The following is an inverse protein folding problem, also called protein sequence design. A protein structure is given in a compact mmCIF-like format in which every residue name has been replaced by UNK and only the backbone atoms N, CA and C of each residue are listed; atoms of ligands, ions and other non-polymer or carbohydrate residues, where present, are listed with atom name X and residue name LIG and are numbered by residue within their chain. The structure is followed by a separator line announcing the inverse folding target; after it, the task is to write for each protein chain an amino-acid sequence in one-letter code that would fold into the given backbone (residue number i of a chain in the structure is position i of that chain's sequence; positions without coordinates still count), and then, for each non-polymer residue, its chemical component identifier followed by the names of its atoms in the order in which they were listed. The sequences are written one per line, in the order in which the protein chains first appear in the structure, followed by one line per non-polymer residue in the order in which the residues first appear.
data_IF_020422178823
#
_entry.id   IF_020422178823
#
_cell.length_a   1.000
_cell.length_b   1.000
_cell.length_c   1.000
_cell.angle_alpha   90.00
_cell.angle_beta   90.00
_cell.angle_gamma   90.00
#
_symmetry.space_group_name_H-M   'P 1'
#
loop_
_entity.id
_entity.type
_entity.pdbx_description
1 polymer ?
#
# COMPACT_ATOMS: atom_id res chain seq x y z
N UNK A 1 -6.78 -16.46 13.15
CA UNK A 1 -5.02 -17.25 12.43
C UNK A 1 -4.21 -16.74 13.68
N UNK A 2 -3.47 -17.59 14.31
CA UNK A 2 -2.48 -16.45 15.66
C UNK A 2 -1.17 -16.19 14.57
N UNK A 3 -1.08 -14.64 15.43
CA UNK A 3 0.09 -13.74 15.16
C UNK A 3 1.26 -14.46 14.82
N UNK A 4 1.90 -14.31 13.54
CA UNK A 4 2.98 -14.96 13.65
C UNK A 4 4.21 -14.17 14.05
N UNK A 5 5.02 -14.18 14.81
CA UNK A 5 6.26 -13.66 15.43
C UNK A 5 7.15 -13.09 14.25
N UNK A 6 6.98 -13.44 13.04
CA UNK A 6 7.25 -13.38 11.38
C UNK A 6 6.71 -13.22 10.58
N UNK A 7 7.12 -11.48 10.06
CA UNK A 7 6.13 -11.37 9.15
C UNK A 7 6.17 -12.05 7.74
N UNK A 8 5.76 -12.37 6.51
CA UNK A 8 5.61 -13.04 5.63
C UNK A 8 6.01 -11.71 4.64
N UNK A 9 7.16 -12.23 4.12
CA UNK A 9 8.38 -11.25 3.21
C UNK A 9 7.78 -11.61 1.63
N UNK A 10 7.14 -10.27 1.01
CA UNK A 10 7.16 -11.29 -0.57
C UNK A 10 8.50 -11.20 -1.56
N UNK A 11 8.14 -11.96 -2.53
CA UNK A 11 9.65 -11.78 -3.58
C UNK A 11 9.78 -10.30 -3.83
N UNK A 12 10.86 -10.16 -3.66
CA UNK A 12 11.63 -8.70 -4.12
C UNK A 12 12.65 -8.80 -4.76
N UNK A 13 12.58 -7.96 -5.69
CA UNK A 13 13.43 -7.45 -6.83
C UNK A 13 14.85 -7.43 -6.38
N UNK A 14 15.79 -7.52 -7.25
CA UNK A 14 17.63 -8.06 -6.49
C UNK A 14 17.73 -6.30 -6.00
N UNK A 15 18.11 -6.22 -4.91
CA UNK A 15 19.01 -5.29 -4.50
C UNK A 15 19.38 -3.95 -4.99
N UNK A 16 20.79 -5.08 -5.68
CA UNK A 16 21.74 -3.93 -7.23
C UNK A 16 20.97 -3.91 -8.04
N UNK A 17 19.92 -4.14 -8.32
CA UNK A 17 19.09 -3.60 -9.13
C UNK A 17 17.69 -2.66 -8.57
N UNK A 18 17.38 -2.39 -7.73
CA UNK A 18 16.32 -1.31 -6.92
C UNK A 18 16.57 -0.57 -5.57
N UNK A 19 16.13 0.17 -5.59
CA UNK A 19 16.24 0.98 -4.12
C UNK A 19 14.56 1.03 -3.56
N UNK A 20 15.03 1.26 -2.15
CA UNK A 20 13.29 1.29 -1.07
C UNK A 20 13.50 2.60 -0.69
N UNK A 21 12.13 2.52 -0.34
CA UNK A 21 11.87 3.96 1.14
C UNK A 21 11.14 3.43 1.68
N UNK A 22 11.32 3.16 3.32
CA UNK A 22 10.30 2.77 3.70
C UNK A 22 9.82 4.07 4.66
N UNK A 23 8.49 3.76 5.18
CA UNK A 23 7.60 5.03 5.59
C UNK A 23 7.11 4.08 7.20
N UNK A 24 7.05 4.56 8.43
CA UNK A 24 6.34 4.23 9.68
C UNK A 24 5.27 4.94 10.00
N UNK A 25 3.86 4.95 10.29
CA UNK A 25 2.86 5.21 10.83
C UNK A 25 2.36 4.42 11.72
N UNK A 26 1.34 5.28 12.57
CA UNK A 26 0.91 5.01 13.53
C UNK A 26 -0.89 4.97 13.62
N UNK A 27 -1.45 4.17 13.85
CA UNK A 27 -3.31 4.44 14.03
C UNK A 27 -4.14 3.87 14.93
N UNK A 28 -5.15 4.46 15.81
CA UNK A 28 -5.96 3.74 16.18
C UNK A 28 -7.17 2.64 15.51
N UNK A 29 -6.81 1.57 15.04
CA UNK A 29 -7.56 0.94 14.59
C UNK A 29 -6.52 -0.63 15.03
N UNK A 30 -7.68 -1.95 14.16
CA UNK A 30 -7.39 -3.20 13.98
C UNK A 30 -6.21 -3.36 12.51
N UNK A 31 -5.57 -4.24 12.28
CA UNK A 31 -4.24 -4.55 11.08
C UNK A 31 -5.53 -4.81 10.39
N UNK A 32 -6.60 -5.57 10.40
CA UNK A 32 -7.73 -6.14 9.40
C UNK A 32 -8.33 -5.36 9.00
N UNK A 33 -8.26 -3.49 9.84
CA UNK A 33 -8.71 -1.98 9.02
C UNK A 33 -7.57 -1.49 8.04
N UNK A 34 -6.86 -2.00 8.64
CA UNK A 34 -5.59 -1.26 7.47
C UNK A 34 -5.68 -2.49 6.24
N UNK A 35 -5.52 -3.67 6.21
CA UNK A 35 -5.83 -4.57 5.11
C UNK A 35 -6.94 -4.29 4.30
N UNK A 36 -8.05 -4.16 5.17
CA UNK A 36 -9.62 -4.09 4.25
C UNK A 36 -9.56 -2.11 3.37
N UNK A 37 -8.59 -1.54 3.83
CA UNK A 37 -8.33 -0.14 3.40
C UNK A 37 -7.57 -0.32 2.37
N UNK A 38 -6.66 -1.22 2.21
CA UNK A 38 -5.78 -1.40 0.82
C UNK A 38 -6.37 -2.33 -0.09
N UNK A 39 -7.20 -3.39 -0.09
CA UNK A 39 -8.17 -3.95 -0.69
C UNK A 39 -9.55 -3.33 -1.32
N UNK A 40 -9.83 -2.42 -0.59
CA UNK A 40 -10.81 -1.05 -1.38
C UNK A 40 -10.47 -0.06 -2.36
N UNK A 41 -10.23 -0.53 -3.99
CA UNK A 41 -9.63 -0.29 -4.95
C UNK A 41 -10.74 1.31 -5.29
N UNK A 42 -11.79 1.27 -4.78
CA UNK A 42 -12.18 2.91 -5.24
C UNK A 42 -12.14 4.18 -4.40
N UNK A 43 -11.65 3.80 -3.44
CA UNK A 43 -11.16 4.88 -2.11
C UNK A 43 -10.03 5.58 -2.64
N UNK A 44 -8.98 4.44 -3.37
CA UNK A 44 -7.74 5.92 -3.69
C UNK A 44 -7.79 6.87 -4.80
N UNK A 45 -8.81 6.40 -5.97
CA UNK A 45 -9.22 7.35 -7.10
C UNK A 45 -10.35 8.78 -5.90
N UNK A 46 -10.98 8.39 -4.76
CA UNK A 46 -11.61 9.28 -4.26
C UNK A 46 -10.57 10.20 -2.99
N UNK A 47 -10.08 9.67 -2.29
CA UNK A 47 -9.27 10.06 -1.51
C UNK A 47 -8.45 10.57 -1.71
N UNK A 48 -7.53 10.18 -2.51
CA UNK A 48 -5.88 10.28 -3.24
C UNK A 48 -6.23 11.04 -4.72
N UNK A 49 -7.22 11.48 -5.16
CA UNK A 49 -6.58 12.50 -6.11
C UNK A 49 -5.70 12.91 -6.72
N UNK A 50 -4.87 13.33 -5.91
CA UNK A 50 -3.72 13.82 -6.28
C UNK A 50 -2.56 12.67 -6.05
N UNK A 51 -2.66 11.81 -6.20
CA UNK A 51 -1.84 10.61 -6.22
C UNK A 51 -2.23 9.64 -7.61
N UNK A 52 -3.33 9.22 -7.75
CA UNK A 52 -3.93 8.47 -8.46
C UNK A 52 -4.92 9.34 -9.47
N UNK A 53 -4.88 9.32 -10.49
CA UNK A 53 -5.96 9.61 -11.84
C UNK A 53 -7.04 8.85 -12.20
N UNK A 54 -6.60 7.62 -12.15
CA UNK A 54 -7.28 6.29 -13.17
C UNK A 54 -7.55 5.21 -12.19
N UNK A 55 -8.16 4.58 -12.02
CA UNK A 55 -8.24 2.86 -10.94
C UNK A 55 -9.50 2.43 -11.82
N UNK A 56 -9.23 1.31 -12.11
CA UNK A 56 -10.19 0.13 -12.76
C UNK A 56 -9.47 -1.27 -12.04
N UNK A 57 -10.70 -2.06 -11.22
CA UNK A 57 -10.74 -3.70 -11.20
C UNK A 57 -10.67 -4.49 -12.51
N UNK A 58 -10.16 -5.73 -12.69
CA UNK A 58 -10.08 -6.75 -13.66
C UNK A 58 -10.34 -7.64 -13.09
N UNK A 59 -11.67 -7.80 -13.01
CA UNK A 59 -12.75 -8.91 -12.55
C UNK A 59 -12.30 -10.20 -13.16
N UNK A 60 -12.03 -10.33 -14.54
CA UNK A 60 -11.91 -11.45 -14.69
C UNK A 60 -10.31 -12.05 -14.70
N UNK A 61 -9.63 -11.18 -14.52
CA UNK A 61 -7.95 -11.61 -13.99
C UNK A 61 -8.05 -11.33 -12.63
N UNK A 62 -8.72 -10.97 -11.87
CA UNK A 62 -9.01 -11.17 -10.12
C UNK A 62 -9.66 -12.47 -9.77
N UNK A 63 -9.26 -12.97 -8.43
CA UNK A 63 -9.15 -14.36 -8.08
C UNK A 63 -9.51 -14.12 -6.51
N UNK A 64 -10.25 -15.15 -5.69
CA UNK A 64 -10.16 -15.19 -4.11
C UNK A 64 -8.42 -15.06 -3.28
N UNK A 65 -7.56 -15.18 -4.04
CA UNK A 65 -6.41 -14.30 -3.42
C UNK A 65 -5.80 -13.50 -4.58
N UNK A 66 -5.60 -13.17 -5.10
CA UNK A 66 -5.66 -11.94 -5.89
C UNK A 66 -6.42 -10.72 -6.61
N UNK A 67 -6.26 -9.79 -6.21
CA UNK A 67 -6.83 -8.54 -6.86
C UNK A 67 -6.00 -7.89 -7.76
N UNK A 68 -6.56 -7.72 -9.15
CA UNK A 68 -5.65 -6.89 -10.31
C UNK A 68 -6.42 -5.82 -10.69
N UNK A 69 -5.91 -4.43 -10.81
CA UNK A 69 -6.42 -3.08 -11.04
C UNK A 69 -5.38 -2.98 -12.03
N UNK A 70 -5.94 -1.93 -13.14
CA UNK A 70 -5.51 -0.99 -13.97
C UNK A 70 -5.52 0.31 -13.04
N UNK A 71 -4.12 0.90 -13.12
CA UNK A 71 -4.21 2.41 -12.28
C UNK A 71 -3.12 3.45 -13.13
N UNK A 72 -3.54 4.32 -12.50
CA UNK A 72 -2.88 5.09 -13.29
C UNK A 72 -2.28 6.37 -12.19
N UNK A 73 -0.28 6.28 -11.72
CA UNK A 73 0.03 7.26 -11.25
C UNK A 73 0.08 8.54 -11.66
N UNK A 74 -0.11 9.56 -10.70
CA UNK A 74 -0.13 10.81 -11.25
C UNK A 74 1.31 11.35 -10.85
N UNK A 75 1.99 11.91 -11.89
CA UNK A 75 3.62 11.96 -11.65
C UNK A 75 3.44 13.58 -11.60
N UNK A 76 2.61 14.13 -12.18
CA UNK A 76 2.67 16.02 -12.10
C UNK A 76 0.73 15.97 -12.22
N UNK A 77 0.57 17.47 -11.93
CA UNK A 77 -1.00 17.96 -12.51
C UNK A 77 -1.16 17.69 -14.31
N UNK A 78 -0.73 16.70 -14.88
CA UNK A 78 -0.84 16.64 -16.58
C UNK A 78 -0.70 15.57 -17.04
N UNK A 79 0.63 14.47 -16.37
CA UNK A 79 0.86 13.13 -16.52
C UNK A 79 0.81 12.36 -15.22
N UNK A 80 -0.12 11.37 -15.95
CA UNK A 80 0.55 10.19 -14.89
C UNK A 80 0.65 8.76 -15.66
N UNK A 81 1.10 8.37 -15.43
CA UNK A 81 1.86 6.57 -15.38
C UNK A 81 0.80 5.52 -15.49
N UNK A 82 0.49 5.08 -16.39
CA UNK A 82 -0.55 3.86 -16.33
C UNK A 82 0.32 2.68 -16.25
N UNK A 83 -0.21 1.58 -14.77
CA UNK A 83 0.95 0.37 -14.77
C UNK A 83 -0.66 -0.48 -14.22
N UNK A 84 0.16 -1.56 -14.23
CA UNK A 84 -1.05 -2.88 -14.10
C UNK A 84 -0.60 -3.05 -13.12
N UNK A 85 -1.24 -3.69 -11.58
CA UNK A 85 -1.21 -3.64 -10.40
C UNK A 85 -1.52 -5.61 -9.82
N UNK A 86 -0.96 -5.85 -9.34
CA UNK A 86 -1.48 -7.08 -9.01
C UNK A 86 -1.39 -7.00 -6.77
N UNK A 87 -2.66 -7.41 -6.12
CA UNK A 87 -2.21 -6.79 -4.52
C UNK A 87 -2.66 -8.67 -4.21
N UNK A 88 -1.71 -9.11 -3.39
CA UNK A 88 -1.89 -10.63 -2.71
C UNK A 88 -1.96 -10.12 -1.32
N UNK A 89 -2.46 -11.19 -0.31
CA UNK A 89 -2.05 -11.11 1.26
C UNK A 89 -1.49 -12.73 1.39
N UNK A 90 0.11 -12.51 1.59
CA UNK A 90 0.60 -13.59 2.02
C UNK A 90 -0.01 -14.20 3.31
N UNK A 91 -0.64 -13.16 4.63
CA UNK A 91 -0.74 -13.15 5.92
C UNK A 91 -2.09 -12.45 6.21
N UNK A 92 -2.47 -12.40 7.02
CA UNK A 92 -3.33 -11.96 7.49
C UNK A 92 -3.22 -9.94 7.44
N UNK A 93 -1.82 -9.89 7.84
CA UNK A 93 -1.42 -8.51 8.37
C UNK A 93 -0.36 -7.92 7.29
N UNK A 94 -0.15 -8.97 6.21
CA UNK A 94 0.42 -8.58 5.07
C UNK A 94 -0.32 -7.89 4.00
N UNK A 95 -0.07 -6.90 3.12
CA UNK A 95 -0.44 -6.89 1.43
C UNK A 95 0.94 -6.16 0.81
N UNK A 96 0.40 -6.97 -0.39
CA UNK A 96 1.66 -6.77 -1.30
C UNK A 96 1.39 -6.13 -2.69
N UNK A 97 1.76 -5.23 -2.89
CA UNK A 97 1.06 -4.96 -4.21
C UNK A 97 2.49 -5.09 -5.77
N UNK A 98 2.52 -5.48 -6.36
CA UNK A 98 3.08 -5.92 -7.59
C UNK A 98 3.23 -5.19 -8.78
N UNK A 99 3.87 -4.70 -9.34
CA UNK A 99 3.95 -3.83 -10.54
C UNK A 99 4.23 -4.87 -11.36
N UNK A 100 2.83 -5.25 -12.52
CA UNK A 100 3.01 -6.70 -12.87
C UNK A 100 3.17 -6.13 -14.88
N UNK A 101 3.07 -5.16 -15.09
CA UNK A 101 2.92 -4.72 -16.17
C UNK A 101 3.02 -2.91 -16.47
N UNK A 102 3.49 -2.07 -16.99
CA UNK A 102 3.97 -0.86 -17.43
C UNK A 102 5.47 -0.24 -16.73
N UNK A 103 5.12 1.02 -16.26
CA UNK A 103 6.42 1.52 -15.63
C UNK A 103 6.36 1.32 -14.29
N UNK A 104 8.12 1.06 -14.64
CA UNK A 104 8.45 0.03 -13.08
C UNK A 104 8.09 -1.07 -12.38
N UNK A 105 7.39 -1.56 -13.79
CA UNK A 105 7.67 -3.47 -13.80
C UNK A 105 8.34 -4.24 -13.11
N UNK A 106 8.22 -5.08 -12.18
CA UNK A 106 8.49 -5.41 -11.09
C UNK A 106 8.99 -4.96 -10.02
N UNK A 107 8.45 -3.71 -10.09
CA UNK A 107 8.36 -2.68 -8.41
C UNK A 107 7.72 -3.82 -7.30
N UNK A 108 7.70 -3.69 -6.06
CA UNK A 108 6.84 -3.56 -5.21
C UNK A 108 6.31 -2.68 -3.88
N UNK A 109 5.46 -2.61 -3.18
CA UNK A 109 4.95 -2.23 -2.36
C UNK A 109 4.51 -2.90 -1.34
N UNK A 110 5.12 -3.46 -0.27
CA UNK A 110 4.65 -4.26 0.84
C UNK A 110 4.05 -3.22 2.17
N UNK A 111 3.11 -3.89 2.35
CA UNK A 111 2.25 -2.93 3.67
C UNK A 111 2.12 -4.05 5.14
N UNK A 112 2.57 -3.63 5.82
CA UNK A 112 2.32 -4.66 7.03
C UNK A 112 1.92 -3.99 8.51
N UNK A 113 0.71 -4.49 8.77
CA UNK A 113 0.15 -3.74 10.01
C UNK A 113 0.74 -4.89 11.13
N UNK A 114 1.21 -3.76 12.16
CA UNK A 114 1.31 -5.06 13.24
C UNK A 114 0.66 -4.26 14.49
N UNK A 115 -0.39 -4.78 15.47
CA UNK A 115 -0.88 -4.54 16.65
C UNK A 115 0.25 -4.45 17.58
N UNK A 116 0.39 -3.10 17.91
CA UNK A 116 1.38 -3.21 19.23
C UNK A 116 0.66 -2.97 20.46
N UNK A 117 0.07 -2.70 20.77
CA UNK A 117 -0.87 -2.00 22.06
C UNK A 117 -2.55 -2.14 21.93
N UNK A 118 -2.80 -2.20 23.16
CA UNK A 118 -4.17 -1.35 23.74
C UNK A 118 -3.91 -0.33 24.60
N UNK A 119 -5.07 0.44 24.39
CA UNK A 119 -4.82 1.64 25.32
C UNK A 119 -6.04 1.04 26.69
N UNK A 120 -5.69 1.83 27.70
CA UNK A 120 -6.45 1.40 28.92
C UNK A 120 -7.89 1.39 28.60
N UNK A 121 -8.27 1.69 27.76
CA UNK A 121 -9.91 1.52 27.30
C UNK A 121 -10.10 0.54 26.41
N UNK A 122 -9.14 -0.11 25.83
CA UNK A 122 -9.23 -1.54 25.12
C UNK A 122 -8.82 -1.05 24.17
N UNK A 123 -8.49 0.35 23.43
CA UNK A 123 -8.39 1.00 21.72
C UNK A 123 -7.12 0.22 21.27
N UNK A 124 -6.94 -0.09 20.18
CA UNK A 124 -6.18 -0.92 19.87
C UNK A 124 -5.02 0.54 18.88
N UNK A 125 -4.04 -0.03 19.35
CA UNK A 125 -2.79 0.65 18.44
C UNK A 125 -2.34 -0.35 17.37
N UNK A 126 -2.31 0.00 16.01
CA UNK A 126 -1.71 -0.40 15.23
C UNK A 126 -0.10 0.47 14.51
N UNK A 127 0.90 -0.16 14.10
CA UNK A 127 1.56 0.29 13.67
C UNK A 127 1.71 -0.04 12.16
N UNK A 128 1.86 0.51 11.19
CA UNK A 128 1.60 0.33 9.79
C UNK A 128 3.46 0.57 9.51
N UNK A 129 3.77 -0.51 8.70
CA UNK A 129 5.63 -0.04 8.11
C UNK A 129 5.02 -0.05 6.46
N UNK A 130 5.42 0.40 5.39
CA UNK A 130 5.33 0.14 3.98
C UNK A 130 6.65 0.21 3.55
N UNK A 131 7.10 -0.45 2.91
CA UNK A 131 8.09 -0.38 2.02
C UNK A 131 7.98 -0.35 0.28
N UNK A 132 8.15 1.00 -0.11
CA UNK A 132 8.50 0.99 -1.81
C UNK A 132 9.34 0.27 -2.22
N UNK A 133 9.91 -0.28 -2.76
CA UNK A 133 10.83 -0.93 -3.15
C UNK A 133 10.65 -0.76 -5.21
N UNK A 134 11.06 0.63 -5.23
CA UNK A 134 11.39 0.33 -6.83
C UNK A 134 12.18 -0.38 -7.97
N UNK A 135 11.80 -0.89 -9.22
CA UNK A 135 12.54 -1.45 -10.04
C UNK A 135 11.93 -1.01 -11.14
N UNK A 136 12.77 -1.10 -12.29
CA UNK A 136 12.40 -1.32 -13.52
C UNK A 136 14.26 -1.66 -14.82
N UNK A 137 13.42 -2.71 -15.60
CA UNK A 137 14.69 -2.64 -16.89
C UNK A 137 14.91 -1.72 -17.55
N UNK A 138 13.87 -0.67 -17.34
CA UNK A 138 14.04 0.12 -18.83
C UNK A 138 15.49 1.02 -18.50
N UNK A 139 16.17 1.02 -19.64
CA UNK A 139 17.57 2.23 -19.65
C UNK A 139 16.86 3.18 -19.33
N UNK A 140 18.15 3.38 -18.20
CA UNK A 140 17.74 5.20 -17.57
C UNK A 140 17.18 4.73 -16.33
N UNK A 141 16.74 3.24 -16.06
CA UNK A 141 16.31 3.61 -14.20
C UNK A 141 17.84 3.83 -13.47
N UNK A 142 19.03 3.08 -13.83
CA UNK A 142 20.49 3.22 -13.32
C UNK A 142 20.52 4.06 -12.95
N UNK A 143 20.16 5.90 -13.71
CA UNK A 143 20.19 7.13 -12.83
C UNK A 143 19.07 7.16 -12.07
N UNK A 144 18.16 6.90 -11.72
CA UNK A 144 17.40 6.85 -10.68
C UNK A 144 17.62 6.59 -9.73
N UNK A 145 18.39 5.21 -9.99
CA UNK A 145 18.54 4.39 -8.58
C UNK A 145 20.16 5.26 -8.00
N UNK A 146 20.60 5.81 -8.71
CA UNK A 146 22.21 6.82 -8.23
C UNK A 146 21.35 7.98 -7.93
N UNK A 147 20.28 8.65 -8.00
CA UNK A 147 19.91 9.78 -7.57
C UNK A 147 18.94 9.22 -6.41
N UNK A 148 18.41 7.79 -5.85
CA UNK A 148 17.87 7.27 -4.76
C UNK A 148 18.45 8.47 -3.77
N UNK A 149 19.61 8.90 -2.90
CA UNK A 149 19.29 9.44 -1.64
C UNK A 149 18.68 11.33 -2.25
N UNK A 150 18.54 11.83 -3.67
CA UNK A 150 17.23 12.82 -3.66
C UNK A 150 16.05 12.33 -4.12
N UNK A 151 15.77 11.03 -4.68
CA UNK A 151 14.57 10.88 -4.96
C UNK A 151 13.89 10.20 -3.42
N UNK A 152 14.40 9.05 -2.75
CA UNK A 152 13.91 8.45 -1.52
C UNK A 152 13.12 9.97 -0.92
N UNK A 153 13.63 11.28 -0.05
CA UNK A 153 12.55 11.75 0.81
C UNK A 153 11.34 11.98 -0.07
N UNK A 154 11.18 12.60 -1.28
CA UNK A 154 10.05 12.47 -2.02
C UNK A 154 8.63 11.74 -2.33
N UNK A 155 9.45 10.41 -2.42
CA UNK A 155 8.91 8.93 -2.40
C UNK A 155 8.54 8.83 -0.74
N UNK A 156 8.75 9.14 0.26
CA UNK A 156 8.81 8.67 1.35
C UNK A 156 7.40 9.62 1.60
N UNK A 157 7.69 11.14 1.34
CA UNK A 157 6.32 12.04 1.72
C UNK A 157 5.32 12.07 1.55
N UNK A 158 4.99 11.41 -0.17
CA UNK A 158 3.65 10.93 -0.71
C UNK A 158 3.29 9.56 -0.10
N UNK A 159 4.59 8.45 0.48
CA UNK A 159 3.78 7.52 0.79
C UNK A 159 2.90 7.85 2.39
N UNK A 160 4.05 8.90 2.99
CA UNK A 160 3.24 9.45 4.13
C UNK A 160 2.10 10.52 4.28
N UNK A 161 1.97 11.22 3.39
CA UNK A 161 0.71 11.51 3.05
C UNK A 161 -0.50 10.55 2.77
N UNK A 162 -0.43 9.73 1.57
CA UNK A 162 -1.01 8.51 1.29
C UNK A 162 -1.56 7.78 2.80
N UNK A 163 -0.75 7.42 3.51
CA UNK A 163 -0.84 7.15 5.07
C UNK A 163 -1.44 7.83 6.09
N UNK A 164 -1.37 8.65 6.01
CA UNK A 164 -2.36 10.27 7.27
C UNK A 164 -3.97 9.62 6.71
N UNK A 165 -3.99 9.75 4.98
CA UNK A 165 -5.76 9.93 4.32
C UNK A 165 -5.63 8.60 4.74
N UNK A 166 -5.55 7.10 4.81
CA UNK A 166 -5.63 5.84 4.55
C UNK A 166 -5.53 5.42 6.07
N UNK A 167 -4.98 5.63 7.34
CA UNK A 167 -5.44 5.52 9.05
C UNK A 167 -6.13 6.08 9.08
N UNK A 168 -6.89 7.28 8.90
CA UNK A 168 -7.91 8.26 8.88
C UNK A 168 -9.28 6.99 9.17
N UNK A 169 -9.46 7.10 7.44
CA UNK A 169 -10.33 5.61 7.00
C UNK A 169 -10.01 4.29 7.67
N UNK A 170 -8.95 3.93 8.27
CA UNK A 170 -8.89 2.74 9.06
C UNK A 170 -8.90 3.00 10.34
N UNK A 171 -8.95 4.03 11.11
CA UNK A 171 -9.59 4.53 12.03
C UNK A 171 -11.05 4.76 12.27
N UNK A 172 -11.46 5.38 11.14
CA UNK A 172 -12.91 5.38 10.96
C UNK A 172 -14.00 4.08 11.15
N UNK A 173 -13.26 3.46 10.08
CA UNK A 173 -14.03 1.65 10.12
C UNK A 173 -13.94 1.22 11.22
N UNK A 174 -12.74 1.03 12.05
CA UNK A 174 -12.87 0.65 13.49
C UNK A 174 -13.93 1.02 14.40
N UNK A 175 -13.81 2.57 14.17
CA UNK A 175 -15.04 2.95 15.24
C UNK A 175 -16.39 2.72 15.22
N UNK A 176 -16.53 2.24 13.77
CA UNK A 176 -18.33 2.67 13.44
C UNK A 176 -18.51 0.93 13.80
N UNK A 177 -17.34 0.07 13.77
CA UNK A 177 -17.44 -1.28 13.79
C UNK A 177 -17.49 -1.52 15.30
N UNK A 178 -16.24 -0.87 16.11
CA UNK A 178 -16.48 -0.95 17.49
C UNK A 178 -18.24 -0.58 18.22
N UNK A 179 -18.64 0.38 17.39
CA UNK A 179 -20.19 1.16 17.83
C UNK A 179 -21.63 0.03 17.67
N UNK A 180 -20.75 -1.13 16.78
CA UNK A 180 -21.95 -2.10 16.52
C UNK A 180 -22.43 -1.96 14.96
N UNK A 181 -21.66 -0.27 14.39
CA UNK A 181 -22.62 -0.17 13.22
C UNK A 181 -22.13 -0.91 12.04
N UNK A 182 -23.26 -1.59 11.44
CA UNK A 182 -23.07 -2.92 10.26
C UNK A 182 -22.85 -1.83 9.17
N UNK A 183 -21.71 -1.96 8.03
CA UNK A 183 -22.03 -1.28 6.57
C UNK A 183 -23.01 -2.10 6.16
N UNK A 184 -23.99 -1.68 5.78
CA UNK A 184 -24.70 -2.53 4.67
C UNK A 184 -24.35 -1.76 3.48
N UNK A 185 -23.67 -3.01 2.81
CA UNK A 185 -23.49 -3.16 1.54
C UNK A 185 -24.88 -3.55 0.60
#
# INVERSE_FOLDING_TARGET
EEPTDTPALPVRPPVDASFATVVTLRGTCEPSDVIANRLDPWHGTWYHPYAFSHLTVDDAASTDDRLVVDVAFRVTRRYAVPVRAEFTCPDARTIVMTIVDGEGEGSVVETHATLVSHDRSGRPTTVVTEATIAHSERKGFGVARSLAPLLRPAVASTARRLWVDDLAYAERRWELRDRGETYGY
#
